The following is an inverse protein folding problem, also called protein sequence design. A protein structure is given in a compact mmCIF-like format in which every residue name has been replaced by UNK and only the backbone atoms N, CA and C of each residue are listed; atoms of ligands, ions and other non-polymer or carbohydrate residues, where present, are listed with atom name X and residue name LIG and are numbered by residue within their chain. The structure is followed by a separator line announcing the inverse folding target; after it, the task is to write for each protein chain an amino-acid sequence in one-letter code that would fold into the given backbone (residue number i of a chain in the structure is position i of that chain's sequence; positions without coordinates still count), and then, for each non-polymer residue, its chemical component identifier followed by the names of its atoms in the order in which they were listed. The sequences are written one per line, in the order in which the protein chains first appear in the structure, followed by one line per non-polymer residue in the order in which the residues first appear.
data_IF_509559867926
#
_entry.id   IF_509559867926
#
_cell.length_a   1.000
_cell.length_b   1.000
_cell.length_c   1.000
_cell.angle_alpha   90.00
_cell.angle_beta   90.00
_cell.angle_gamma   90.00
#
_symmetry.space_group_name_H-M   'P 1'
#
loop_
_entity.id
_entity.type
_entity.pdbx_description
1 polymer ?
#
# COMPACT_ATOMS: atom_id res chain seq x y z
N UNK A 1 -26.29 -44.27 21.82
CA UNK A 1 -25.74 -43.12 21.31
C UNK A 1 -26.42 -42.02 21.82
N UNK A 2 -25.80 -41.35 22.45
CA UNK A 2 -26.28 -40.10 23.24
C UNK A 2 -26.74 -38.95 22.07
N UNK A 3 -27.65 -38.57 22.09
CA UNK A 3 -28.46 -37.31 21.45
C UNK A 3 -28.18 -36.14 22.11
N UNK A 4 -27.10 -35.30 21.50
CA UNK A 4 -25.97 -34.45 22.13
C UNK A 4 -26.75 -33.00 21.01
N UNK A 5 -27.96 -33.16 21.64
CA UNK A 5 -28.74 -31.81 20.85
C UNK A 5 -27.47 -30.49 22.22
N UNK A 6 -26.60 -30.15 21.41
CA UNK A 6 -26.07 -29.45 22.27
C UNK A 6 -26.71 -27.86 21.86
N UNK A 7 -27.31 -27.85 22.68
CA UNK A 7 -28.23 -26.25 22.43
C UNK A 7 -27.16 -24.75 22.55
N UNK A 8 -26.33 -25.35 22.76
CA UNK A 8 -25.22 -24.26 23.51
C UNK A 8 -24.38 -23.60 22.54
N UNK A 9 -24.39 -24.45 21.47
CA UNK A 9 -23.13 -24.38 20.27
C UNK A 9 -24.30 -24.23 18.89
N UNK A 10 -25.47 -24.36 18.80
CA UNK A 10 -26.36 -24.30 18.21
C UNK A 10 -26.63 -22.70 16.72
N UNK A 11 -26.04 -21.47 17.25
CA UNK A 11 -25.18 -20.50 17.10
C UNK A 11 -24.27 -20.46 16.00
N UNK A 12 -23.14 -21.15 17.02
CA UNK A 12 -22.13 -21.65 15.56
C UNK A 12 -22.30 -22.62 15.18
N UNK A 13 -23.05 -23.49 15.09
CA UNK A 13 -23.26 -24.65 14.40
C UNK A 13 -23.81 -24.08 12.71
N UNK A 14 -24.62 -23.09 13.18
CA UNK A 14 -25.62 -22.35 11.95
C UNK A 14 -24.51 -21.29 11.44
N UNK A 15 -23.66 -21.03 12.01
CA UNK A 15 -22.39 -20.34 11.62
C UNK A 15 -21.43 -20.85 10.38
N UNK A 16 -21.51 -22.20 10.88
CA UNK A 16 -20.84 -23.15 10.17
C UNK A 16 -21.51 -23.37 8.88
N UNK A 17 -22.88 -23.39 8.83
CA UNK A 17 -24.00 -23.38 7.49
C UNK A 17 -23.29 -22.54 6.96
N UNK A 18 -23.56 -21.48 7.60
CA UNK A 18 -23.63 -19.89 6.45
C UNK A 18 -22.15 -19.89 5.61
N UNK A 19 -20.63 -20.02 6.42
CA UNK A 19 -19.48 -19.85 5.86
C UNK A 19 -19.11 -20.98 4.61
N UNK A 20 -19.54 -20.20 3.46
CA UNK A 20 -18.62 -20.92 1.99
C UNK A 20 -17.44 -20.37 2.02
N UNK A 21 -16.18 -21.55 2.04
CA UNK A 21 -14.63 -21.13 2.12
C UNK A 21 -15.03 -20.24 0.32
N UNK A 22 -14.64 -19.17 0.30
CA UNK A 22 -14.36 -18.25 -0.64
C UNK A 22 -15.37 -17.43 -1.43
N UNK A 23 -16.27 -17.51 -0.42
CA UNK A 23 -17.80 -16.86 -0.71
C UNK A 23 -17.86 -15.31 -0.06
N UNK A 24 -16.30 -15.01 0.52
CA UNK A 24 -16.69 -13.71 1.47
C UNK A 24 -16.45 -12.40 0.46
N UNK A 25 -17.32 -11.50 1.07
CA UNK A 25 -16.72 -10.55 0.06
C UNK A 25 -15.98 -9.61 0.90
N UNK A 26 -14.99 -8.78 -0.53
CA UNK A 26 -13.53 -8.63 -0.18
C UNK A 26 -13.03 -7.43 -0.71
N UNK A 27 -14.26 -6.28 -0.86
CA UNK A 27 -14.17 -5.37 -1.81
C UNK A 27 -13.32 -3.87 -0.51
N UNK A 28 -13.50 -4.26 0.43
CA UNK A 28 -12.73 -3.39 1.87
C UNK A 28 -11.60 -3.66 1.56
N UNK A 29 -10.67 -5.29 2.01
CA UNK A 29 -9.50 -5.60 1.79
C UNK A 29 -8.78 -5.37 0.26
N UNK A 30 -9.57 -5.58 -0.79
CA UNK A 30 -9.06 -5.00 -2.25
C UNK A 30 -8.71 -3.14 -1.91
N UNK A 31 -9.53 -2.39 -1.33
CA UNK A 31 -9.45 -0.67 -1.36
C UNK A 31 -8.18 -0.65 -0.76
N UNK A 32 -8.56 -0.80 0.87
CA UNK A 32 -6.81 -1.45 1.53
C UNK A 32 -5.83 -1.72 0.70
N UNK A 33 -5.52 -2.82 0.34
CA UNK A 33 -4.47 -3.04 -0.65
C UNK A 33 -4.08 -2.43 -1.42
N UNK A 34 -5.51 -1.69 -2.68
CA UNK A 34 -5.00 -0.55 -3.75
C UNK A 34 -4.37 0.39 -2.65
N UNK A 35 -5.01 0.97 -1.25
CA UNK A 35 -4.56 2.40 -0.85
C UNK A 35 -2.61 1.69 -0.28
N UNK A 36 -2.45 0.80 0.03
CA UNK A 36 -0.95 0.33 0.35
C UNK A 36 -0.23 0.30 -0.35
N UNK A 37 -1.01 -0.41 -2.05
CA UNK A 37 0.36 0.03 -2.83
C UNK A 37 0.65 1.54 -3.51
N UNK A 38 -0.29 2.41 -3.50
CA UNK A 38 -0.14 3.78 -3.80
C UNK A 38 0.80 4.16 -2.69
N UNK A 39 0.63 4.14 -1.47
CA UNK A 39 1.54 4.18 -0.41
C UNK A 39 2.77 4.10 -0.48
N UNK A 40 2.88 2.95 -0.74
CA UNK A 40 4.15 2.03 -0.95
C UNK A 40 5.18 2.79 -2.43
N UNK A 41 3.87 3.00 -3.15
CA UNK A 41 4.71 3.10 -4.64
C UNK A 41 5.23 4.66 -4.68
N UNK A 42 4.27 5.50 -3.94
CA UNK A 42 4.50 7.05 -3.87
C UNK A 42 5.15 7.61 -3.06
N UNK A 43 5.20 6.83 -1.68
CA UNK A 43 5.99 7.02 -0.66
C UNK A 43 7.52 6.71 -0.17
N UNK A 44 7.87 5.81 -1.53
CA UNK A 44 9.24 4.98 -1.61
C UNK A 44 10.07 6.61 -2.15
N UNK A 45 9.37 7.22 -3.22
CA UNK A 45 9.94 8.09 -4.42
C UNK A 45 10.14 9.14 -3.12
N UNK A 46 9.04 9.59 -2.58
CA UNK A 46 9.01 10.46 -1.57
C UNK A 46 10.24 10.70 -0.53
N UNK A 47 10.59 9.02 0.73
CA UNK A 47 11.59 9.09 0.65
C UNK A 47 12.86 9.03 -0.05
N UNK A 48 13.09 8.91 -1.27
CA UNK A 48 14.36 8.74 -1.48
C UNK A 48 14.64 10.17 -2.16
N UNK A 49 13.50 11.48 -2.21
CA UNK A 49 13.81 12.72 -2.77
C UNK A 49 14.76 13.12 -1.58
N UNK A 50 13.51 12.31 -0.59
CA UNK A 50 14.18 13.46 0.58
C UNK A 50 15.76 13.45 1.31
N UNK A 51 15.98 11.87 1.23
CA UNK A 51 16.92 11.65 1.27
C UNK A 51 18.38 12.29 0.66
N UNK A 52 18.11 12.00 -0.87
CA UNK A 52 18.92 12.64 -1.88
C UNK A 52 19.32 14.45 -1.58
N UNK A 53 18.17 14.95 -1.19
CA UNK A 53 18.10 16.36 -0.50
C UNK A 53 18.64 16.15 0.95
N UNK A 54 18.76 15.83 1.67
CA UNK A 54 19.42 15.86 3.24
C UNK A 54 20.36 15.64 2.80
N UNK A 55 21.51 14.87 1.72
CA UNK A 55 22.68 14.17 1.72
C UNK A 55 23.22 15.20 1.08
N UNK A 56 22.54 15.89 0.20
CA UNK A 56 23.31 17.04 -0.60
C UNK A 56 23.02 18.42 0.04
N UNK A 57 22.11 18.50 1.05
CA UNK A 57 22.98 19.57 1.51
C UNK A 57 23.43 19.62 2.87
N UNK A 58 23.19 18.65 3.71
CA UNK A 58 24.22 18.16 5.08
C UNK A 58 25.44 17.89 4.70
N UNK A 59 25.96 17.18 3.91
CA UNK A 59 27.33 17.16 3.06
C UNK A 59 28.67 18.08 3.14
N UNK A 60 29.88 17.85 3.91
CA UNK A 60 30.56 18.64 4.04
C UNK A 60 30.76 20.00 2.51
N UNK A 61 30.96 20.79 2.40
CA UNK A 61 30.56 22.09 1.32
C UNK A 61 29.23 21.74 0.47
N UNK A 62 28.41 21.46 1.25
CA UNK A 62 27.37 21.21 0.69
C UNK A 62 26.33 22.69 -0.04
N UNK A 63 25.48 22.53 -0.57
CA UNK A 63 24.91 23.51 -1.04
C UNK A 63 23.02 23.13 -1.30
N UNK A 64 22.01 23.86 -0.64
CA UNK A 64 21.00 23.94 -0.83
C UNK A 64 20.54 23.92 -2.13
N UNK A 65 21.16 24.97 -2.92
CA UNK A 65 20.59 24.97 -4.17
C UNK A 65 20.94 23.95 -5.08
N UNK A 66 22.12 23.26 -4.87
CA UNK A 66 22.14 21.96 -5.37
C UNK A 66 21.30 20.76 -5.46
N UNK A 67 21.51 21.04 -3.32
CA UNK A 67 20.11 20.00 -3.44
C UNK A 67 19.44 19.96 -3.55
N UNK A 68 18.48 21.20 -3.82
CA UNK A 68 17.52 21.76 -4.37
C UNK A 68 16.89 21.19 -5.88
N UNK A 69 17.99 21.57 -6.50
CA UNK A 69 17.77 21.31 -8.08
C UNK A 69 17.89 19.60 -8.53
N UNK A 70 19.06 18.88 -7.27
CA UNK A 70 18.91 17.11 -7.24
C UNK A 70 17.61 16.78 -6.91
N UNK A 71 16.91 16.97 -6.08
CA UNK A 71 15.52 16.10 -5.51
C UNK A 71 14.38 16.88 -6.43
N UNK A 72 14.57 17.98 -7.46
CA UNK A 72 13.68 18.44 -8.00
C UNK A 72 13.51 17.21 -9.82
N UNK A 73 14.64 17.29 -10.16
CA UNK A 73 15.34 16.43 -11.40
C UNK A 73 14.99 14.90 -11.07
N UNK A 74 15.12 14.41 -9.70
CA UNK A 74 15.12 13.11 -9.19
C UNK A 74 13.25 12.81 -8.92
N UNK A 75 12.69 13.93 -8.57
CA UNK A 75 11.54 13.79 -8.48
C UNK A 75 10.60 13.83 -9.43
N UNK A 76 11.17 14.55 -10.29
CA UNK A 76 10.38 14.67 -11.77
C UNK A 76 10.69 13.90 -12.72
N UNK A 77 11.88 13.29 -12.65
CA UNK A 77 11.73 11.79 -13.22
C UNK A 77 11.27 10.71 -12.97
N UNK A 78 12.03 10.61 -11.28
CA UNK A 78 10.40 9.72 -10.83
C UNK A 78 8.72 9.54 -10.84
N UNK A 79 8.48 10.59 -11.03
CA UNK A 79 7.12 10.96 -11.36
C UNK A 79 6.87 10.29 -12.74
N UNK A 80 7.56 10.91 -13.08
CA UNK A 80 7.15 10.36 -14.98
C UNK A 80 7.03 9.43 -14.92
N UNK A 81 8.09 8.34 -14.78
CA UNK A 81 8.70 7.26 -14.38
C UNK A 81 7.71 6.56 -14.20
N UNK A 82 7.34 6.57 -12.78
CA UNK A 82 5.59 5.93 -12.10
C UNK A 82 4.39 6.26 -12.37
N UNK A 83 4.61 7.48 -13.00
CA UNK A 83 3.07 7.47 -13.51
C UNK A 83 2.44 6.29 -14.67
N UNK A 84 1.13 6.03 -14.51
CA UNK A 84 0.49 5.12 -14.74
C UNK A 84 0.03 5.64 -16.25
N UNK A 85 0.50 4.88 -17.55
CA UNK A 85 0.26 5.05 -18.83
C UNK A 85 -0.83 4.87 -19.07
N UNK A 86 -2.08 5.61 -19.90
CA UNK A 86 -3.21 5.07 -19.99
C UNK A 86 -2.83 4.43 -21.02
N UNK A 87 -3.55 3.05 -20.63
CA UNK A 87 -4.67 1.76 -21.15
C UNK A 87 -3.39 0.32 -20.30
N UNK A 88 -2.66 0.88 -19.48
CA UNK A 88 -2.29 -0.30 -18.46
C UNK A 88 -3.36 -0.74 -17.78
N UNK A 89 -4.88 -1.33 -18.62
CA UNK A 89 -5.54 -2.39 -17.95
C UNK A 89 -4.87 -3.17 -17.39
N UNK A 90 -5.46 -3.91 -16.47
CA UNK A 90 -5.77 -5.18 -15.62
C UNK A 90 -7.10 -6.19 -16.10
#
# INVERSE_FOLDING_TARGET
MADHDHTATGPADADAHSYMRGHMEVREQISTYRLFLNLAKWGSLAVAVLLVFLTLWFHPGGSFMVAALGAIVLGGVGFMALKSKPGAAH
#
